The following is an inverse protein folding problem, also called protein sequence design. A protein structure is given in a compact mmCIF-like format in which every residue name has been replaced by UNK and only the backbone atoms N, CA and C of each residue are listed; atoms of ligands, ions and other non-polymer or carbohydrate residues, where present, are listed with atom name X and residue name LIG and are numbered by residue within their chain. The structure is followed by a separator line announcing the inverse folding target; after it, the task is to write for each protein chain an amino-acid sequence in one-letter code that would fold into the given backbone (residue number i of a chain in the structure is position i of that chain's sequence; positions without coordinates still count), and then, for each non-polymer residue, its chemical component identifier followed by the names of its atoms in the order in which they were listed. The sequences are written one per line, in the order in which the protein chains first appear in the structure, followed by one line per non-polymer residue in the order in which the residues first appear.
data_IF_491113870593
#
_entry.id   IF_491113870593
#
_cell.length_a   1.000
_cell.length_b   1.000
_cell.length_c   1.000
_cell.angle_alpha   90.00
_cell.angle_beta   90.00
_cell.angle_gamma   90.00
#
_symmetry.space_group_name_H-M   'P 1'
#
loop_
_entity.id
_entity.type
_entity.pdbx_description
1 polymer ?
#
# COMPACT_ATOMS: atom_id res chain seq x y z
N UNK A 1 -2.01 -9.80 2.76
CA UNK A 1 -2.41 -10.67 1.48
C UNK A 1 -0.99 -9.25 0.59
N UNK A 2 0.33 -9.45 0.33
CA UNK A 2 0.74 -8.51 -0.66
C UNK A 2 0.20 -7.97 -1.99
N UNK A 3 0.69 -6.90 -1.99
CA UNK A 3 0.36 -6.38 -3.26
C UNK A 3 0.53 -7.14 -4.97
N UNK A 4 1.55 -7.22 -4.43
CA UNK A 4 1.61 -8.30 -6.01
C UNK A 4 0.76 -9.30 -5.71
N UNK A 5 0.83 -10.27 -5.12
CA UNK A 5 -0.29 -11.53 -5.25
C UNK A 5 -1.43 -10.85 -5.26
N UNK A 6 -2.29 -10.02 -4.79
CA UNK A 6 -3.35 -8.93 -5.15
C UNK A 6 -3.89 -8.68 -6.71
N UNK A 7 -2.88 -8.66 -7.33
CA UNK A 7 -2.63 -8.24 -8.54
C UNK A 7 -2.66 -10.02 -9.25
N UNK A 8 -1.78 -10.95 -9.15
CA UNK A 8 -1.71 -11.94 -10.09
C UNK A 8 -3.05 -12.88 -9.88
N UNK A 9 -4.11 -12.31 -8.37
CA UNK A 9 -5.18 -13.11 -8.44
C UNK A 9 -6.26 -12.03 -9.30
N UNK A 10 -6.08 -11.06 -9.58
CA UNK A 10 -7.18 -10.70 -10.29
C UNK A 10 -6.48 -10.44 -11.72
N UNK A 11 -5.59 -10.93 -12.03
CA UNK A 11 -5.59 -11.03 -13.42
C UNK A 11 -5.61 -12.62 -13.50
N UNK A 12 -6.08 -13.68 -12.60
CA UNK A 12 -6.71 -15.11 -12.87
C UNK A 12 -7.92 -14.75 -12.67
N UNK A 13 -8.68 -13.52 -12.39
CA UNK A 13 -10.03 -13.53 -12.36
C UNK A 13 -10.24 -13.91 -10.67
N UNK A 14 -9.41 -13.69 -10.06
CA UNK A 14 -9.41 -14.37 -8.86
C UNK A 14 -9.73 -13.46 -7.94
N UNK A 15 -10.92 -13.31 -7.09
CA UNK A 15 -11.40 -11.96 -5.85
C UNK A 15 -10.64 -12.06 -4.74
N UNK A 16 -10.13 -11.10 -3.98
CA UNK A 16 -9.85 -11.67 -2.67
C UNK A 16 -10.94 -9.96 -2.05
N UNK A 17 -11.21 -10.33 -0.56
CA UNK A 17 -12.10 -9.47 -0.24
C UNK A 17 -11.50 -8.31 0.52
N UNK A 18 -9.89 -7.93 0.19
CA UNK A 18 -8.98 -7.09 0.77
C UNK A 18 -7.80 -7.28 0.33
N UNK A 19 -6.91 -5.98 0.19
CA UNK A 19 -5.45 -6.43 0.68
C UNK A 19 -4.84 -5.24 1.21
N UNK A 20 -4.28 -5.65 2.24
CA UNK A 20 -3.96 -4.36 3.41
C UNK A 20 -2.22 -4.93 3.20
N UNK A 21 -1.65 -3.61 3.04
CA UNK A 21 -0.26 -3.36 2.47
C UNK A 21 0.71 -2.23 3.50
N UNK A 22 1.67 -3.06 4.27
CA UNK A 22 1.73 -2.20 5.15
C UNK A 22 3.77 -2.17 4.40
N UNK A 23 4.10 -0.28 4.77
CA UNK A 23 5.53 -0.16 3.97
C UNK A 23 5.71 -1.06 2.95
N UNK A 24 4.51 -1.18 1.77
CA UNK A 24 5.22 -2.05 0.46
C UNK A 24 6.10 -1.32 -0.21
N UNK A 25 7.26 -2.50 -0.77
CA UNK A 25 7.94 -2.05 -2.03
C UNK A 25 7.33 -2.64 -3.13
N UNK A 26 7.10 -1.02 -3.62
CA UNK A 26 6.47 -0.76 -4.62
C UNK A 26 6.92 -0.64 -6.30
N UNK A 27 8.37 0.16 -5.81
CA UNK A 27 9.20 0.52 -7.40
C UNK A 27 10.50 -0.11 -7.16
N UNK A 28 10.83 -1.44 -7.82
CA UNK A 28 12.43 -2.04 -7.83
C UNK A 28 13.25 -0.85 -8.23
N UNK A 29 13.29 0.23 -8.85
CA UNK A 29 14.53 0.72 -9.66
C UNK A 29 14.71 2.36 -8.55
N UNK A 30 13.96 2.41 -7.61
CA UNK A 30 14.29 2.85 -6.59
C UNK A 30 14.56 4.22 -6.99
N UNK A 31 15.17 5.72 -6.03
CA UNK A 31 15.29 6.74 -6.53
C UNK A 31 14.50 7.50 -6.53
N UNK A 32 13.23 7.41 -5.18
CA UNK A 32 12.53 8.46 -5.03
C UNK A 32 13.22 9.42 -3.73
N UNK A 33 12.10 10.23 -3.49
CA UNK A 33 13.25 11.48 -2.64
C UNK A 33 12.97 10.62 -1.26
N UNK A 34 12.72 10.20 -0.62
CA UNK A 34 12.37 9.45 0.41
C UNK A 34 13.58 8.46 0.68
N UNK A 35 13.45 7.69 -0.90
CA UNK A 35 14.64 6.47 -0.72
C UNK A 35 16.44 7.29 -0.11
N UNK A 36 16.41 8.71 -1.24
CA UNK A 36 17.97 9.10 -0.90
C UNK A 36 17.77 9.92 -0.01
N UNK A 37 16.91 10.58 0.78
CA UNK A 37 16.93 11.03 2.10
C UNK A 37 16.99 9.75 3.12
N UNK A 38 15.93 8.49 3.36
CA UNK A 38 16.94 7.77 4.62
C UNK A 38 17.44 6.86 3.99
N UNK A 39 18.47 7.20 2.94
CA UNK A 39 19.40 6.18 2.25
C UNK A 39 20.06 5.49 3.61
N UNK A 40 20.45 5.60 4.77
CA UNK A 40 21.22 5.32 5.64
C UNK A 40 20.61 4.68 6.86
N UNK A 41 19.11 4.52 6.52
CA UNK A 41 18.45 4.29 7.77
C UNK A 41 18.56 2.74 8.64
N UNK A 42 18.77 2.65 9.68
CA UNK A 42 19.36 2.03 10.34
C UNK A 42 18.25 0.35 10.63
N UNK A 43 17.47 0.48 9.97
CA UNK A 43 16.13 -0.48 9.88
C UNK A 43 15.96 -1.18 8.69
N UNK A 44 16.06 -0.46 7.68
CA UNK A 44 15.55 -0.56 5.84
C UNK A 44 15.92 0.39 5.36
N UNK A 45 17.74 0.31 4.96
CA UNK A 45 18.86 1.07 3.86
C UNK A 45 18.74 1.00 2.78
N UNK A 46 18.87 2.09 2.26
CA UNK A 46 18.77 2.15 0.63
C UNK A 46 19.67 0.92 -0.24
N UNK A 47 20.57 0.58 1.00
CA UNK A 47 21.43 -0.27 0.08
C UNK A 47 20.65 -1.76 0.33
N UNK A 48 20.16 -1.92 1.36
CA UNK A 48 19.39 -3.58 1.97
C UNK A 48 18.12 -3.28 0.82
N UNK A 49 17.56 -2.12 0.52
CA UNK A 49 16.48 -2.28 -0.06
C UNK A 49 17.12 -2.82 -2.02
N UNK A 50 17.98 -1.75 -2.32
CA UNK A 50 19.21 -2.21 -3.51
C UNK A 50 19.10 -3.63 -3.65
N UNK A 51 19.66 -4.36 -2.30
CA UNK A 51 20.15 -5.38 -2.84
C UNK A 51 19.02 -7.08 -3.06
N UNK A 52 17.89 -6.41 -2.06
CA UNK A 52 16.87 -7.20 -1.87
C UNK A 52 16.15 -7.32 -3.41
N UNK A 53 16.18 -6.16 -3.76
CA UNK A 53 15.76 -6.00 -5.35
C UNK A 53 16.32 -6.85 -6.48
N UNK A 54 18.14 -6.90 -6.05
CA UNK A 54 19.03 -7.58 -7.10
C UNK A 54 18.99 -9.02 -6.65
N UNK A 55 18.43 -9.64 -5.61
CA UNK A 55 18.08 -11.14 -5.28
C UNK A 55 16.80 -11.37 -6.16
N UNK A 56 16.00 -10.76 -6.00
CA UNK A 56 14.72 -10.83 -6.32
C UNK A 56 14.26 -11.02 -7.98
N UNK A 57 15.07 -10.27 -8.69
CA UNK A 57 15.47 -9.74 -10.16
C UNK A 57 17.11 -9.99 -10.52
N UNK A 58 17.56 -11.59 -10.28
CA UNK A 58 18.54 -12.04 -10.49
C UNK A 58 19.07 -11.44 -12.41
N UNK A 59 20.22 -10.57 -12.43
CA UNK A 59 20.42 -9.96 -13.85
C UNK A 59 20.17 -9.52 -14.55
N UNK A 60 18.77 -8.47 -14.28
CA UNK A 60 17.66 -7.53 -14.84
C UNK A 60 18.56 -7.00 -15.13
N UNK A 61 18.19 -7.06 -16.56
CA UNK A 61 18.72 -5.36 -17.67
C UNK A 61 18.31 -4.30 -17.42
N UNK A 62 16.85 -4.17 -16.67
CA UNK A 62 16.09 -2.51 -16.97
C UNK A 62 14.80 -3.46 -17.55
N UNK A 63 14.76 -4.67 -17.88
CA UNK A 63 13.56 -5.10 -18.77
C UNK A 63 12.53 -5.83 -17.16
N UNK A 64 12.66 -6.35 -16.27
CA UNK A 64 11.85 -7.14 -15.54
C UNK A 64 11.56 -5.70 -14.74
N UNK A 65 12.55 -5.05 -14.25
CA UNK A 65 12.07 -3.98 -13.36
C UNK A 65 10.91 -2.96 -13.78
N UNK A 66 10.91 -2.90 -15.22
CA UNK A 66 9.56 -2.03 -15.50
C UNK A 66 8.84 -3.14 -16.28
N UNK A 67 8.04 -4.47 -15.68
CA UNK A 67 7.12 -5.51 -15.65
C UNK A 67 6.16 -5.35 -14.77
N UNK A 68 5.03 -4.86 -15.37
CA UNK A 68 3.64 -4.82 -14.41
C UNK A 68 3.08 -5.68 -13.19
N UNK A 69 4.33 -7.18 -13.08
CA UNK A 69 3.76 -8.35 -12.27
C UNK A 69 5.18 -7.94 -11.40
N UNK A 70 6.32 -7.04 -11.17
CA UNK A 70 6.81 -6.66 -10.68
C UNK A 70 7.12 -5.77 -10.19
N UNK A 71 6.73 -4.17 -10.51
CA UNK A 71 6.57 -2.66 -10.68
C UNK A 71 5.22 -2.74 -10.16
N UNK A 72 4.45 -2.07 -9.15
CA UNK A 72 3.21 -1.97 -8.90
C UNK A 72 2.85 -0.85 -9.32
N UNK A 73 3.55 0.54 -9.93
CA UNK A 73 3.68 1.51 -10.43
C UNK A 73 3.43 1.42 -12.27
N UNK A 74 3.66 0.53 -12.77
CA UNK A 74 3.10 0.16 -14.06
C UNK A 74 1.80 -0.27 -14.25
N UNK A 75 0.98 -0.42 -14.65
CA UNK A 75 -0.28 -0.82 -15.03
C UNK A 75 -0.17 -2.51 -15.63
N UNK A 76 -0.78 -3.05 -15.57
CA UNK A 76 -1.03 -4.55 -15.92
C UNK A 76 -1.69 -4.41 -17.46
N UNK A 77 -1.55 -4.73 -18.64
CA UNK A 77 -2.23 -4.91 -19.66
C UNK A 77 -3.72 -4.85 -20.43
N UNK A 78 -4.12 -5.49 -19.54
CA UNK A 78 -5.61 -5.92 -19.30
C UNK A 78 -6.23 -4.57 -18.37
N UNK A 79 -7.18 -4.06 -18.65
CA UNK A 79 -8.21 -3.03 -17.59
C UNK A 79 -8.70 -3.74 -16.59
N UNK A 80 -9.48 -5.20 -16.82
CA UNK A 80 -9.74 -5.90 -16.26
C UNK A 80 -9.33 -6.64 -15.26
N UNK A 81 -7.78 -6.45 -15.16
CA UNK A 81 -6.76 -6.59 -13.93
C UNK A 81 -7.11 -5.68 -12.90
N UNK A 82 -7.45 -4.43 -13.64
CA UNK A 82 -6.99 -3.24 -12.70
C UNK A 82 -8.30 -3.33 -11.77
N UNK A 83 -9.51 -3.45 -12.08
CA UNK A 83 -11.31 -3.45 -12.28
C UNK A 83 -11.37 -4.60 -11.32
N UNK A 84 -10.59 -5.36 -11.44
CA UNK A 84 -10.88 -6.94 -10.39
C UNK A 84 -9.96 -6.72 -9.17
N UNK A 85 -9.36 -5.42 -8.81
CA UNK A 85 -8.55 -5.33 -7.75
C UNK A 85 -9.12 -5.24 -6.63
N UNK A 86 -8.85 -5.63 -5.33
CA UNK A 86 -10.05 -5.38 -3.90
C UNK A 86 -9.46 -4.31 -3.52
N UNK A 87 -10.63 -3.95 -2.61
CA UNK A 87 -10.24 -2.43 -1.88
C UNK A 87 -8.79 -2.77 -1.23
N UNK A 88 -8.36 -1.35 -1.11
CA UNK A 88 -6.76 -1.74 -0.67
C UNK A 88 -6.76 -0.73 0.73
N UNK A 89 -6.28 -1.33 1.45
CA UNK A 89 -5.41 0.00 2.62
C UNK A 89 -4.52 -0.11 2.60
N UNK A 90 -3.14 1.03 2.57
CA UNK A 90 -1.69 1.41 2.68
C UNK A 90 -1.45 1.53 4.23
N UNK A 91 -0.44 1.35 4.14
CA UNK A 91 -0.17 2.11 5.47
C UNK A 91 1.78 2.41 5.20
N UNK A 92 1.94 3.45 5.45
CA UNK A 92 3.93 3.84 4.96
C UNK A 92 4.22 4.58 6.37
N UNK A 93 5.46 4.64 6.36
CA UNK A 93 5.86 5.22 7.94
C UNK A 93 7.05 6.64 7.16
N UNK A 94 6.51 7.71 8.31
CA UNK A 94 7.42 8.95 7.35
C UNK A 94 9.21 8.92 7.31
N UNK A 95 9.80 7.64 8.13
CA UNK A 95 10.96 8.11 8.37
C UNK A 95 11.46 5.87 7.29
N UNK A 96 11.06 6.13 5.97
CA UNK A 96 11.54 5.39 5.54
C UNK A 96 11.87 5.28 4.06
N UNK A 97 12.45 4.97 3.59
CA UNK A 97 12.55 4.54 2.04
C UNK A 97 11.81 4.43 1.07
N UNK A 98 10.89 3.62 1.56
CA UNK A 98 9.82 3.37 0.77
C UNK A 98 8.45 3.75 0.40
N UNK A 99 9.07 5.53 1.78
CA UNK A 99 7.35 6.36 2.02
C UNK A 99 7.13 6.30 0.70
N UNK A 100 7.75 7.05 -0.20
CA UNK A 100 7.48 8.32 -1.27
C UNK A 100 6.37 7.42 -2.63
N UNK A 101 7.33 5.44 -2.80
CA UNK A 101 6.95 4.98 -3.84
C UNK A 101 5.43 3.93 -3.07
N UNK A 102 5.34 4.20 -1.95
CA UNK A 102 3.82 3.32 -1.30
C UNK A 102 2.53 4.43 -1.54
N UNK A 103 3.23 6.23 -1.07
CA UNK A 103 2.29 7.07 -1.85
C UNK A 103 1.71 7.06 -3.00
N UNK A 104 3.17 6.90 -4.18
CA UNK A 104 2.77 6.82 -5.41
C UNK A 104 1.91 5.72 -6.10
N UNK A 105 2.03 4.68 -5.26
CA UNK A 105 1.01 3.59 -4.81
C UNK A 105 -0.12 3.64 -4.75
N UNK A 106 -0.48 4.34 -3.75
CA UNK A 106 -1.80 4.87 -3.22
C UNK A 106 -2.33 5.68 -3.79
N UNK A 107 -1.65 6.71 -4.45
CA UNK A 107 -2.37 7.62 -5.52
C UNK A 107 -2.97 6.90 -6.89
N UNK A 108 -2.17 5.72 -7.29
CA UNK A 108 -2.88 4.86 -8.61
C UNK A 108 -3.90 4.12 -8.21
N UNK A 109 -3.72 3.76 -6.96
CA UNK A 109 -5.45 3.15 -5.78
C UNK A 109 -6.28 3.87 -6.30
N UNK A 110 -6.11 4.87 -5.65
CA UNK A 110 -6.88 6.07 -5.19
C UNK A 110 -7.73 6.40 -7.00
N UNK A 111 -6.81 6.77 -7.56
CA UNK A 111 -7.43 7.23 -9.43
C UNK A 111 -8.15 5.84 -9.49
N UNK A 112 -7.98 4.60 -9.46
CA UNK A 112 -9.13 3.27 -9.72
C UNK A 112 -9.79 3.24 -8.91
N UNK A 113 -10.38 4.12 -7.88
CA UNK A 113 -10.96 3.89 -6.78
C UNK A 113 -11.03 2.12 -6.10
N UNK A 114 -10.06 2.22 -6.04
CA UNK A 114 -8.82 0.93 -4.82
C UNK A 114 -9.28 1.61 -3.73
N UNK A 115 -8.53 2.28 -3.26
CA UNK A 115 -8.07 2.66 -2.09
C UNK A 115 -9.35 3.02 -1.05
N UNK A 116 -9.12 2.70 -0.19
CA UNK A 116 -9.94 2.67 0.57
C UNK A 116 -9.49 3.59 2.17
N UNK A 117 -8.08 3.42 2.31
CA UNK A 117 -7.62 4.08 3.26
C UNK A 117 -6.26 4.02 3.17
N UNK A 118 -5.72 5.05 3.58
CA UNK A 118 -4.11 5.17 3.35
C UNK A 118 -3.76 5.89 4.87
N UNK A 119 -2.59 5.44 5.70
CA UNK A 119 -2.49 6.26 6.98
C UNK A 119 -0.65 6.22 6.90
N UNK A 120 -0.23 6.98 7.52
CA UNK A 120 1.18 7.42 7.69
C UNK A 120 1.84 8.09 8.86
N UNK A 121 2.84 7.00 9.59
CA UNK A 121 2.94 6.93 10.78
C UNK A 121 4.28 7.66 10.92
N UNK A 122 4.58 8.48 12.25
CA UNK A 122 5.73 9.49 12.15
C UNK A 122 7.19 8.48 12.72
N UNK A 123 7.50 7.17 11.83
CA UNK A 123 8.53 5.88 12.46
C UNK A 123 9.34 5.84 11.45
N UNK A 124 9.79 4.55 12.31
CA UNK A 124 11.21 4.36 10.94
C UNK A 124 10.14 3.12 10.46
N UNK A 125 11.04 2.23 9.67
CA UNK A 125 10.40 1.00 8.59
C UNK A 125 9.58 -0.03 9.97
N UNK A 126 10.22 -0.64 10.76
CA UNK A 126 9.80 -1.21 11.68
C UNK A 126 9.20 -1.15 13.33
N UNK A 127 9.00 0.45 12.97
CA UNK A 127 8.24 1.05 14.38
C UNK A 127 7.13 1.69 14.58
N UNK A 128 6.45 0.10 13.79
CA UNK A 128 5.15 0.54 13.87
C UNK A 128 4.75 -1.10 13.98
N UNK A 129 5.86 -2.32 13.91
CA UNK A 129 5.94 -3.75 14.13
C UNK A 129 5.12 -3.88 15.44
N UNK A 130 4.20 -4.56 15.74
CA UNK A 130 4.43 -5.13 17.55
C UNK A 130 5.38 -5.60 18.68
N UNK A 131 5.73 -4.72 19.34
CA UNK A 131 6.72 -4.98 20.15
C UNK A 131 7.92 -4.08 20.12
N UNK A 132 8.28 -3.46 18.57
CA UNK A 132 9.13 -2.99 18.67
C UNK A 132 8.34 -1.23 18.14
N UNK A 133 6.90 -0.91 18.39
CA UNK A 133 6.06 -0.21 18.21
C UNK A 133 5.82 0.59 19.83
N UNK A 134 5.87 0.21 20.79
CA UNK A 134 5.63 0.29 22.27
C UNK A 134 5.66 1.66 22.88
N UNK A 135 4.49 2.39 23.08
CA UNK A 135 5.29 4.12 23.84
C UNK A 135 5.52 4.76 22.37
N UNK A 136 5.95 4.29 21.52
CA UNK A 136 6.14 4.96 20.12
C UNK A 136 5.21 5.59 18.92
N UNK A 137 5.66 6.67 18.08
CA UNK A 137 4.96 7.05 16.78
C UNK A 137 4.00 6.37 16.15
N UNK A 138 4.79 5.40 15.65
CA UNK A 138 3.85 3.93 15.45
C UNK A 138 3.46 3.07 16.32
N UNK A 139 2.95 3.34 17.48
CA UNK A 139 1.75 2.20 18.10
C UNK A 139 0.32 2.31 17.24
N UNK A 140 -0.35 1.12 17.28
CA UNK A 140 -1.22 1.14 17.04
C UNK A 140 -1.68 0.86 15.85
N UNK A 141 -0.48 0.92 14.64
CA UNK A 141 -0.70 1.06 13.19
C UNK A 141 -1.09 -0.51 12.73
N UNK A 142 0.02 -1.40 13.11
CA UNK A 142 -0.79 -3.03 13.01
C UNK A 142 -2.11 -3.05 13.56
N UNK A 143 -2.79 -2.49 14.32
CA UNK A 143 -3.95 -2.37 15.20
C UNK A 143 -5.12 -2.04 14.38
N UNK A 144 -4.55 -0.93 13.60
CA UNK A 144 -5.52 -0.13 12.69
C UNK A 144 -5.74 -0.96 11.44
N UNK A 145 -4.21 -1.59 10.85
CA UNK A 145 -4.69 -2.46 9.81
C UNK A 145 -5.02 -3.98 9.36
N UNK A 146 -5.43 -4.13 11.12
CA UNK A 146 -6.00 -5.32 11.74
C UNK A 146 -7.66 -5.54 11.84
N UNK A 147 -7.57 -3.86 12.46
CA UNK A 147 -9.64 -3.94 12.37
C UNK A 147 -9.90 -3.54 11.16
N UNK A 148 -8.45 -2.78 9.95
CA UNK A 148 -9.59 -2.37 8.35
C UNK A 148 -9.65 -3.84 8.05
N UNK A 149 -8.89 -5.19 8.12
CA UNK A 149 -9.23 -6.24 8.08
C UNK A 149 -10.47 -6.73 8.05
N UNK A 150 -10.80 -6.81 9.48
CA UNK A 150 -11.46 -8.04 10.29
C UNK A 150 -13.10 -6.73 10.26
N UNK A 151 -12.87 -5.61 9.60
CA UNK A 151 -14.31 -5.32 9.40
C UNK A 151 -15.11 -5.38 8.05
N UNK A 152 -13.62 -5.18 7.14
CA UNK A 152 -14.01 -6.25 5.48
C UNK A 152 -14.65 -7.57 6.08
N UNK A 153 -13.64 -8.40 6.26
CA UNK A 153 -13.88 -9.96 6.14
C UNK A 153 -15.19 -9.97 6.77
N UNK A 154 -16.04 -9.63 8.17
CA UNK A 154 -17.05 -9.57 8.69
C UNK A 154 -18.28 -8.70 7.99
N UNK A 155 -18.07 -7.58 7.27
CA UNK A 155 -19.01 -6.86 6.26
C UNK A 155 -18.12 -6.19 4.97
N UNK A 156 -18.17 -6.77 3.92
CA UNK A 156 -17.46 -6.53 3.04
C UNK A 156 -17.80 -5.21 2.39
N UNK A 157 -19.04 -5.00 2.51
CA UNK A 157 -19.89 -3.31 2.14
C UNK A 157 -19.02 -2.30 3.13
N UNK A 158 -18.69 -2.21 4.17
CA UNK A 158 -17.50 -1.67 4.95
C UNK A 158 -16.41 -0.94 4.13
N UNK A 159 -16.21 -2.35 3.13
CA UNK A 159 -14.90 -1.57 2.04
C UNK A 159 -15.03 -1.04 0.97
N UNK A 160 -16.36 -0.59 0.90
CA UNK A 160 -16.86 0.40 -1.08
C UNK A 160 -16.16 1.64 -0.86
N UNK A 161 -15.48 1.62 -2.04
CA UNK A 161 -14.59 3.37 -1.57
C UNK A 161 -15.60 3.97 -1.87
N UNK A 162 -16.98 3.88 -2.48
CA UNK A 162 -17.80 4.59 -2.97
C UNK A 162 -18.45 5.04 -1.61
N UNK A 163 -18.42 4.47 -0.79
CA UNK A 163 -19.63 4.41 0.80
C UNK A 163 -18.96 5.51 1.59
N UNK A 164 -17.74 5.36 1.19
CA UNK A 164 -16.28 6.03 2.28
C UNK A 164 -16.03 7.76 1.64
N UNK A 165 -16.15 7.76 0.22
CA UNK A 165 -15.90 9.03 -0.26
C UNK A 165 -17.55 10.25 0.30
N UNK A 166 -18.28 9.18 -0.04
CA UNK A 166 -19.56 10.23 0.23
C UNK A 166 -19.77 10.14 1.59
N UNK A 167 -19.67 9.54 3.01
CA UNK A 167 -18.83 9.43 4.30
C UNK A 167 -18.09 10.58 4.48
N UNK A 168 -17.09 11.07 3.84
CA UNK A 168 -16.26 11.87 4.09
C UNK A 168 -16.90 13.66 3.65
N UNK A 169 -17.65 13.79 2.51
CA UNK A 169 -18.50 14.76 1.90
C UNK A 169 -19.33 15.25 2.94
N UNK A 170 -20.38 14.27 3.83
CA UNK A 170 -20.89 14.40 4.63
C UNK A 170 -20.38 15.00 5.96
N UNK A 171 -19.01 14.98 6.50
CA UNK A 171 -18.44 15.70 7.45
C UNK A 171 -18.50 17.27 7.48
N UNK A 172 -18.39 17.50 5.95
CA UNK A 172 -18.05 18.82 5.92
C UNK A 172 -19.04 20.06 5.91
N UNK A 173 -20.36 19.29 5.54
CA UNK A 173 -21.55 19.62 5.76
C UNK A 173 -22.89 18.81 6.56
N UNK A 174 -23.03 19.59 7.91
CA UNK A 174 -24.29 19.22 9.06
C UNK A 174 -25.02 18.96 8.64
N UNK A 175 -25.52 18.40 7.29
CA UNK A 175 -26.79 17.96 6.54
C UNK A 175 -27.01 16.92 6.16
N UNK A 176 -26.70 15.94 6.60
CA UNK A 176 -27.41 14.79 5.45
C UNK A 176 -28.50 14.03 6.18
N UNK A 177 -29.62 14.25 5.49
CA UNK A 177 -31.08 13.40 5.66
C UNK A 177 -31.03 12.28 5.04
N UNK A 178 -31.15 11.19 5.46
CA UNK A 178 -31.73 9.84 5.05
C UNK A 178 -32.84 10.30 3.90
N UNK A 179 -32.46 9.18 2.28
CA UNK A 179 -33.21 8.76 1.22
C UNK A 179 -32.89 7.14 1.23
#
# INVERSE_FOLDING_TARGET
MSAHTSRLLAHHSKTATIQVSLVPMAKPNGGTKSMIKYWNNPFWSGTQNSFAWSVYLPGDDGTLTNDWRVSLLVDPPEQETLDKLPPVYIQINTKDVLRDEGEMYAQRLKAAGKLIEFTEYDTYHVGGVPGLDRGGPGEGSYDRAFSVLVDCLNNPSNCNVADKQSCRLCRDTHECTSI
#
